data_IF_284393038544
#
_entry.id   IF_284393038544
#
_cell.length_a   1.000
_cell.length_b   1.000
_cell.length_c   1.000
_cell.angle_alpha   90.00
_cell.angle_beta   90.00
_cell.angle_gamma   90.00
#
_symmetry.space_group_name_H-M   'P 1'
#
loop_
_entity.id
_entity.type
_entity.pdbx_description
1 polymer ?
#
# COMPACT_ATOMS: atom_id res chain seq x y z
N UNK A 1 -5.12 -4.12 -3.53
CA UNK A 1 -3.85 -3.00 -3.66
C UNK A 1 -3.01 -3.70 -5.00
N UNK A 2 -2.52 -4.69 -4.33
CA UNK A 2 -1.63 -5.86 -5.21
C UNK A 2 -2.00 -5.65 -6.56
N UNK A 3 -3.32 -6.50 -6.96
CA UNK A 3 -4.28 -6.31 -8.36
C UNK A 3 -3.80 -4.98 -8.70
N UNK A 4 -3.95 -4.13 -8.55
CA UNK A 4 -4.23 -2.58 -8.99
C UNK A 4 -2.58 -2.17 -9.66
N UNK A 5 -1.72 -2.21 -8.97
CA UNK A 5 -0.36 -2.56 -9.06
C UNK A 5 0.05 -3.01 -10.10
N UNK A 6 -0.13 -4.29 -10.12
CA UNK A 6 0.29 -5.09 -11.25
C UNK A 6 -0.33 -4.59 -12.80
N UNK A 7 -1.54 -4.14 -12.34
CA UNK A 7 -2.76 -4.25 -14.02
C UNK A 7 -2.16 -3.22 -14.23
N UNK A 8 -1.83 -1.94 -13.62
CA UNK A 8 -1.13 -0.81 -14.34
C UNK A 8 0.35 -1.19 -14.90
N UNK A 9 0.93 -1.47 -13.97
CA UNK A 9 2.70 -1.75 -14.24
C UNK A 9 2.49 -2.58 -15.68
N UNK A 10 1.83 -3.91 -15.70
CA UNK A 10 1.13 -4.61 -17.25
C UNK A 10 1.36 -3.63 -18.16
N UNK A 11 0.09 -2.75 -17.71
CA UNK A 11 -0.13 -1.86 -19.02
C UNK A 11 0.74 -0.03 -19.66
N UNK A 12 1.80 -0.21 -17.95
CA UNK A 12 3.26 0.37 -18.72
C UNK A 12 4.43 -0.34 -19.42
N UNK A 13 4.12 -1.33 -19.79
CA UNK A 13 4.89 -2.87 -20.45
C UNK A 13 5.67 -2.94 -19.33
N UNK A 14 5.56 -3.12 -18.08
CA UNK A 14 6.66 -3.51 -16.45
C UNK A 14 6.42 -5.42 -16.82
N UNK A 15 7.30 -6.11 -16.11
CA UNK A 15 7.34 -7.31 -16.42
C UNK A 15 6.30 -7.28 -15.25
N UNK A 16 5.64 -8.69 -15.06
CA UNK A 16 5.15 -9.45 -13.53
C UNK A 16 5.85 -9.82 -12.93
N UNK A 17 5.52 -10.06 -11.64
CA UNK A 17 5.00 -9.02 -10.22
C UNK A 17 6.20 -7.81 -10.96
N UNK A 18 4.92 -6.83 -10.62
CA UNK A 18 4.91 -5.24 -11.31
C UNK A 18 5.55 -4.56 -10.42
N UNK A 19 5.34 -4.87 -9.17
CA UNK A 19 5.49 -3.85 -7.67
C UNK A 19 7.04 -3.08 -7.92
N UNK A 20 7.72 -4.03 -7.77
CA UNK A 20 8.97 -2.88 -7.75
C UNK A 20 9.79 -2.55 -8.96
N UNK A 21 8.72 -3.29 -10.28
CA UNK A 21 9.65 -2.20 -11.25
C UNK A 21 8.83 -0.97 -11.03
N UNK A 22 7.36 -0.75 -11.09
CA UNK A 22 6.73 0.48 -10.52
C UNK A 22 7.06 1.48 -9.64
N UNK A 23 7.60 0.91 -8.80
CA UNK A 23 8.63 1.57 -7.89
C UNK A 23 9.49 2.16 -8.11
N UNK A 24 10.81 1.15 -8.81
CA UNK A 24 11.83 1.79 -9.48
C UNK A 24 11.62 3.15 -10.46
N UNK A 25 10.33 3.05 -10.91
CA UNK A 25 10.04 4.06 -11.97
C UNK A 25 9.42 4.96 -11.48
N UNK A 26 8.60 5.38 -10.06
CA UNK A 26 8.18 5.82 -9.65
C UNK A 26 9.36 7.11 -8.92
N UNK A 27 10.31 6.53 -8.46
CA UNK A 27 11.32 7.02 -7.92
C UNK A 27 12.17 7.94 -8.82
N UNK A 28 12.35 7.74 -10.07
CA UNK A 28 12.89 8.23 -11.34
C UNK A 28 12.35 9.58 -11.26
N UNK A 29 11.02 10.09 -10.92
CA UNK A 29 10.18 11.17 -10.95
C UNK A 29 10.95 12.55 -10.18
N UNK A 30 11.35 13.56 -10.63
CA UNK A 30 12.49 14.95 -10.02
C UNK A 30 11.29 15.47 -9.33
N UNK A 31 10.28 15.45 -9.16
CA UNK A 31 9.12 16.78 -9.34
C UNK A 31 8.23 16.15 -8.56
N UNK A 32 7.92 16.30 -7.52
CA UNK A 32 6.22 15.95 -6.06
C UNK A 32 5.05 16.10 -7.25
N UNK A 33 5.10 16.65 -8.76
CA UNK A 33 4.09 17.36 -9.21
C UNK A 33 3.39 16.26 -10.08
N UNK A 34 2.38 15.79 -9.53
CA UNK A 34 1.65 14.35 -10.72
C UNK A 34 0.49 14.48 -10.46
N UNK A 35 -0.83 13.71 -11.58
CA UNK A 35 -1.98 13.73 -11.25
C UNK A 35 -2.44 13.14 -9.71
N UNK A 36 -3.54 13.75 -9.40
CA UNK A 36 -4.10 13.50 -7.92
C UNK A 36 -4.79 11.82 -8.71
N UNK A 37 -5.03 11.29 -8.06
CA UNK A 37 -6.07 9.94 -8.22
C UNK A 37 -7.16 10.25 -6.91
N UNK A 38 -7.82 10.32 -6.88
CA UNK A 38 -8.72 10.58 -5.70
C UNK A 38 -8.92 9.34 -5.02
N UNK A 39 -9.11 9.00 -3.57
CA UNK A 39 -8.81 8.08 -2.69
C UNK A 39 -10.69 7.77 -2.16
N UNK A 40 -11.42 7.00 -2.27
CA UNK A 40 -12.64 6.88 -1.88
C UNK A 40 -12.57 5.82 -0.66
N UNK A 41 -13.45 6.25 0.49
CA UNK A 41 -13.53 5.06 1.54
C UNK A 41 -15.29 5.47 2.73
N UNK A 42 -15.82 4.59 1.87
CA UNK A 42 -16.88 4.37 2.84
C UNK A 42 -16.51 3.87 4.26
N UNK A 43 -17.59 3.91 4.96
CA UNK A 43 -17.49 3.35 6.06
C UNK A 43 -16.80 2.05 6.78
N UNK A 44 -17.10 1.00 6.37
CA UNK A 44 -16.13 -0.36 6.37
C UNK A 44 -15.64 -0.72 4.58
N UNK A 45 -15.68 -0.20 3.77
CA UNK A 45 -15.15 -0.60 2.35
C UNK A 45 -14.36 0.77 1.83
N UNK A 46 -13.64 0.06 0.88
CA UNK A 46 -12.59 1.00 -0.33
C UNK A 46 -13.06 0.28 -1.31
N UNK A 47 -12.95 0.83 -2.60
CA UNK A 47 -12.35 -0.41 -3.65
C UNK A 47 -11.29 0.53 -4.90
N UNK A 48 -10.81 -0.27 -5.53
CA UNK A 48 -9.84 0.53 -6.19
C UNK A 48 -9.64 0.35 -7.78
N UNK A 49 -11.16 -0.14 -8.03
CA UNK A 49 -11.51 -0.15 -9.47
C UNK A 49 -11.45 1.06 -10.25
N UNK A 50 -12.05 2.55 -9.05
CA UNK A 50 -11.73 3.71 -10.00
C UNK A 50 -10.64 4.61 -10.07
N UNK A 51 -9.85 4.49 -8.57
CA UNK A 51 -8.35 4.63 -9.25
C UNK A 51 -7.60 3.69 -10.20
N UNK A 52 -8.27 2.53 -10.48
CA UNK A 52 -7.02 1.39 -11.90
C UNK A 52 -7.78 2.75 -13.06
N UNK A 53 -9.43 2.38 -13.05
CA UNK A 53 -9.91 3.47 -14.48
C UNK A 53 -9.28 4.46 -14.45
N UNK A 54 -9.01 5.07 -13.61
CA UNK A 54 -7.90 6.80 -13.43
C UNK A 54 -6.82 6.74 -14.00
N UNK A 55 -6.05 6.03 -13.32
CA UNK A 55 -4.39 5.30 -13.88
C UNK A 55 -4.21 5.01 -15.08
N UNK A 56 -5.19 4.07 -15.29
CA UNK A 56 -4.76 3.89 -17.14
C UNK A 56 -5.15 5.06 -18.27
N UNK A 57 -6.82 5.63 -17.54
CA UNK A 57 -6.63 6.60 -18.48
C UNK A 57 -6.11 7.81 -18.08
N UNK A 58 -4.89 8.47 -17.50
CA UNK A 58 -3.35 8.77 -17.57
C UNK A 58 -2.70 8.57 -18.55
N UNK A 59 -2.18 7.05 -18.27
CA UNK A 59 -1.57 6.57 -19.21
C UNK A 59 -1.84 6.55 -20.86
N UNK A 60 -3.71 6.66 -20.79
CA UNK A 60 -3.76 6.78 -22.23
C UNK A 60 -3.67 8.89 -23.02
N UNK A 61 -4.03 9.36 -21.68
CA UNK A 61 -3.63 10.89 -22.11
C UNK A 61 -2.26 11.44 -22.64
N UNK A 62 -0.97 10.10 -22.27
CA UNK A 62 -0.19 10.25 -22.44
C UNK A 62 1.26 10.59 -21.15
N UNK A 63 0.51 10.87 -20.11
CA UNK A 63 1.26 11.28 -18.77
C UNK A 63 2.03 9.95 -18.72
N UNK A 64 3.39 10.76 -18.04
CA UNK A 64 4.35 9.87 -17.71
C UNK A 64 4.27 8.64 -16.67
N UNK A 65 4.53 7.88 -17.55
CA UNK A 65 4.39 6.16 -16.98
C UNK A 65 5.32 6.95 -15.12
N UNK A 66 6.33 7.28 -14.65
CA UNK A 66 6.84 7.56 -13.69
C UNK A 66 5.67 8.33 -13.02
N UNK A 67 5.14 9.37 -13.76
CA UNK A 67 3.72 10.44 -12.50
C UNK A 67 2.50 9.34 -12.25
N UNK A 68 2.32 8.73 -13.28
CA UNK A 68 1.63 7.62 -12.98
C UNK A 68 1.39 6.85 -12.14
N UNK A 69 2.76 5.91 -11.95
CA UNK A 69 3.25 5.42 -10.97
C UNK A 69 3.39 6.15 -9.43
N UNK A 70 3.54 7.49 -9.46
CA UNK A 70 3.25 7.71 -8.16
C UNK A 70 2.24 7.97 -7.84
N UNK A 71 1.17 8.24 -8.76
CA UNK A 71 -0.29 8.69 -8.54
C UNK A 71 -1.10 7.50 -8.16
N UNK A 72 -0.25 6.11 -8.32
CA UNK A 72 -1.32 4.97 -8.05
C UNK A 72 -0.52 4.46 -6.23
N UNK A 73 0.66 4.65 -6.02
CA UNK A 73 1.15 4.59 -4.42
C UNK A 73 0.56 5.53 -3.77
N UNK A 74 0.38 6.90 -4.40
CA UNK A 74 -0.03 7.54 -3.32
C UNK A 74 -1.62 7.83 -3.08
N UNK A 75 -2.33 6.92 -4.10
CA UNK A 75 -4.09 6.63 -3.76
C UNK A 75 -4.16 5.45 -2.94
N UNK A 76 -2.81 4.39 -2.98
CA UNK A 76 -2.83 3.07 -2.19
C UNK A 76 -2.65 3.45 -0.74
N UNK A 77 -2.07 4.62 -0.54
CA UNK A 77 -1.34 5.23 0.81
C UNK A 77 -2.30 5.97 1.56
N UNK A 78 -2.92 7.29 0.85
CA UNK A 78 -4.45 7.49 1.15
C UNK A 78 -5.87 6.75 1.35
N UNK A 79 -6.04 5.71 1.10
CA UNK A 79 -6.83 4.83 1.04
C UNK A 79 -6.60 3.85 2.21
N UNK A 80 -5.43 3.70 2.64
CA UNK A 80 -4.78 2.89 3.97
C UNK A 80 -4.80 3.66 4.76
N UNK A 81 -4.47 4.87 5.03
CA UNK A 81 -3.91 6.46 5.93
C UNK A 81 -5.90 6.14 6.36
N UNK A 82 -6.52 6.38 5.47
CA UNK A 82 -8.40 6.42 5.73
C UNK A 82 -8.69 5.75 6.75
N UNK A 83 -8.71 4.66 6.35
CA UNK A 83 -9.11 3.31 6.67
C UNK A 83 -8.15 3.05 8.12
N UNK A 84 -7.04 3.39 8.20
CA UNK A 84 -6.94 2.90 9.76
C UNK A 84 -6.82 4.19 10.45
N UNK A 85 -7.32 5.34 10.32
CA UNK A 85 -8.05 6.22 11.27
C UNK A 85 -9.03 6.48 11.60
N UNK A 86 -9.90 5.48 11.12
CA UNK A 86 -11.27 4.93 10.95
C UNK A 86 -11.02 3.79 12.16
N UNK A 87 -10.57 2.85 11.72
CA UNK A 87 -10.20 1.67 12.63
C UNK A 87 -9.31 2.10 13.87
N UNK A 88 -8.33 2.69 14.05
CA UNK A 88 -7.92 3.54 15.27
C UNK A 88 -9.40 3.91 16.46
N UNK A 89 -9.92 5.10 15.67
CA UNK A 89 -10.73 6.17 16.21
C UNK A 89 -12.14 4.80 16.78
N UNK A 90 -12.31 3.94 16.06
CA UNK A 90 -13.49 2.73 16.94
C UNK A 90 -12.55 2.14 17.78
N UNK A 91 -11.31 1.49 17.36
CA UNK A 91 -11.05 0.56 18.45
C UNK A 91 -10.41 1.01 19.74
N UNK A 92 -10.11 2.01 19.40
CA UNK A 92 -8.79 3.19 20.13
C UNK A 92 -7.26 2.49 20.76
N UNK A 93 -7.12 1.41 19.26
CA UNK A 93 -5.99 0.65 19.37
C UNK A 93 -4.36 1.73 18.95
N UNK A 94 -3.31 1.86 19.34
CA UNK A 94 -2.65 2.96 18.85
C UNK A 94 -1.31 2.10 18.07
N UNK A 95 -1.39 0.69 18.15
CA UNK A 95 -0.40 -0.12 17.26
C UNK A 95 -1.03 -0.83 16.03
N UNK A 96 -0.19 -0.53 15.23
CA UNK A 96 -0.92 -0.76 13.86
C UNK A 96 0.68 -2.30 13.21
N UNK A 97 0.19 -3.26 13.25
CA UNK A 97 1.16 -4.11 12.74
C UNK A 97 0.89 -4.40 10.55
N UNK A 98 1.91 -3.71 9.98
CA UNK A 98 1.91 -3.92 8.05
C UNK A 98 2.01 -5.18 7.63
N UNK A 99 1.55 -6.00 7.22
CA UNK A 99 2.04 -6.97 6.23
C UNK A 99 1.42 -7.02 4.89
N UNK A 100 2.42 -7.89 4.10
CA UNK A 100 1.92 -8.21 2.44
C UNK A 100 3.02 -7.39 1.85
N UNK A 101 2.92 -7.81 0.65
CA UNK A 101 4.05 -7.44 -0.41
C UNK A 101 4.24 -5.62 -1.21
N UNK A 102 2.52 -5.65 -0.69
CA UNK A 102 2.46 -3.92 -0.80
C UNK A 102 3.18 -3.34 0.32
N UNK A 103 3.22 -4.02 1.30
CA UNK A 103 3.76 -3.12 2.49
C UNK A 103 5.43 -2.88 2.23
N UNK A 104 5.75 -3.59 1.81
CA UNK A 104 7.31 -3.87 0.95
C UNK A 104 7.50 -2.42 0.42
N UNK A 105 6.68 -1.56 -0.45
CA UNK A 105 7.02 -0.52 -1.13
C UNK A 105 7.52 0.47 -0.08
N UNK A 106 8.55 1.39 -0.26
CA UNK A 106 8.78 2.26 -0.10
C UNK A 106 8.49 3.45 0.29
N UNK A 107 7.69 4.02 -0.79
CA UNK A 107 6.59 5.15 -1.08
C UNK A 107 5.49 5.41 -0.03
N UNK A 108 4.76 4.34 -0.08
CA UNK A 108 3.63 3.49 0.67
C UNK A 108 3.90 3.76 1.88
N UNK A 109 4.95 3.06 2.53
CA UNK A 109 5.71 2.77 3.59
C UNK A 109 5.75 4.35 4.62
N UNK A 110 6.48 5.07 3.94
CA UNK A 110 7.17 6.39 4.41
C UNK A 110 5.83 7.18 4.53
N UNK A 111 5.10 7.68 2.95
CA UNK A 111 4.22 8.16 3.76
C UNK A 111 3.30 7.74 4.76
N UNK A 112 3.04 6.23 4.86
CA UNK A 112 2.17 5.95 6.25
C UNK A 112 2.75 6.41 7.48
N UNK A 113 3.73 6.36 7.42
CA UNK A 113 4.78 6.27 8.91
C UNK A 113 4.47 8.14 8.88
N UNK A 114 4.71 9.25 8.45
CA UNK A 114 5.16 10.51 8.09
C UNK A 114 3.77 11.33 8.79
N UNK A 115 2.56 10.37 7.81
CA UNK A 115 1.06 10.66 7.96
C UNK A 115 0.42 9.84 9.69
N UNK A 116 0.89 8.65 9.87
CA UNK A 116 0.30 8.51 11.06
C UNK A 116 0.97 8.39 12.28
N UNK A 117 2.36 8.50 12.37
CA UNK A 117 3.20 8.63 13.39
C UNK A 117 2.86 10.10 13.68
N UNK A 118 2.75 11.24 12.69
CA UNK A 118 2.55 12.28 13.20
C UNK A 118 1.73 12.68 14.94
N UNK A 119 2.91 13.43 16.22
CA UNK A 119 2.36 13.10 16.99
C UNK A 119 0.45 13.78 17.37
N UNK A 120 0.14 14.81 16.13
CA UNK A 120 -1.30 15.00 16.25
C UNK A 120 -2.35 13.71 16.03
N UNK A 121 -1.22 12.60 15.61
CA UNK A 121 -2.19 11.21 15.18
C UNK A 121 -1.86 10.31 16.63
N UNK A 122 -0.46 10.01 16.84
CA UNK A 122 -0.12 9.30 17.72
C UNK A 122 -0.12 7.77 17.19
N UNK A 123 -0.44 7.19 15.96
CA UNK A 123 -0.03 5.66 15.83
C UNK A 123 1.25 5.18 15.78
N UNK A 124 1.65 4.26 16.25
CA UNK A 124 2.98 3.18 16.06
C UNK A 124 2.81 2.53 14.64
N UNK A 125 3.26 2.69 13.97
CA UNK A 125 3.49 1.40 12.62
C UNK A 125 4.48 0.42 12.98
N UNK A 126 4.21 -0.90 12.86
CA UNK A 126 4.75 -2.04 12.56
C UNK A 126 4.99 -2.55 11.07
N UNK A 127 6.19 -2.88 10.52
CA UNK A 127 6.05 -3.32 9.12
C UNK A 127 6.80 -4.85 9.36
N UNK A 128 6.30 -6.31 8.89
CA UNK A 128 6.71 -6.77 8.48
C UNK A 128 8.04 -6.70 7.99
N UNK A 129 9.29 -7.27 8.01
CA UNK A 129 10.05 -7.57 7.21
C UNK A 129 9.61 -8.03 5.62
N UNK A 130 10.23 -7.43 4.11
CA UNK A 130 9.89 -8.00 3.15
C UNK A 130 9.93 -9.30 3.05
N UNK A 131 10.71 -9.75 3.33
CA UNK A 131 10.94 -11.18 3.25
C UNK A 131 10.38 -12.46 3.87
N UNK A 132 9.34 -11.90 5.01
CA UNK A 132 8.72 -12.46 5.49
C UNK A 132 6.89 -12.01 5.07
N UNK A 133 6.62 -10.73 4.10
CA UNK A 133 5.54 -9.93 4.03
C UNK A 133 5.05 -10.58 2.96
N UNK A 134 5.70 -11.95 2.15
CA UNK A 134 5.18 -12.80 1.10
C UNK A 134 4.48 -13.91 1.48
N UNK A 135 3.33 -14.58 0.87
CA UNK A 135 3.05 -15.72 1.48
C UNK A 135 4.66 -16.67 1.56
N UNK A 136 4.24 -17.74 3.05
CA UNK A 136 5.33 -18.16 3.20
C UNK A 136 4.96 -18.86 4.66
N UNK A 137 5.47 -20.31 4.93
CA UNK A 137 5.19 -21.21 5.67
C UNK A 137 5.45 -20.94 6.87
N UNK A 138 6.47 -19.56 7.34
CA UNK A 138 6.57 -19.38 8.63
C UNK A 138 5.68 -18.59 10.06
N UNK A 139 4.27 -18.13 8.98
CA UNK A 139 3.61 -17.47 9.78
C UNK A 139 2.65 -19.00 10.22
N UNK A 140 2.30 -19.68 9.56
CA UNK A 140 1.65 -20.90 10.00
C UNK A 140 2.37 -22.04 10.57
N UNK A 141 3.33 -22.38 10.47
CA UNK A 141 4.47 -22.94 11.49
C UNK A 141 4.38 -22.18 13.36
N UNK A 142 4.44 -20.97 13.19
CA UNK A 142 4.49 -20.64 13.83
C UNK A 142 3.05 -20.34 15.15
N UNK A 143 1.96 -20.07 14.55
CA UNK A 143 0.58 -20.44 14.58
C UNK A 143 0.32 -21.73 15.38
N UNK A 144 0.93 -23.04 14.62
CA UNK A 144 0.46 -24.51 15.49
C UNK A 144 1.67 -24.75 16.56
N UNK A 145 2.71 -23.80 16.20
CA UNK A 145 3.58 -24.02 17.47
C UNK A 145 3.16 -23.42 18.90
N UNK A 146 2.15 -22.14 18.75
CA UNK A 146 1.54 -21.47 19.62
C UNK A 146 0.17 -22.31 20.01
N UNK A 147 -0.20 -22.70 19.44
CA UNK A 147 -1.74 -23.36 19.49
C UNK A 147 -1.19 -24.56 19.89
N UNK A 148 -0.50 -25.70 19.86
CA UNK A 148 0.15 -26.41 20.30
C UNK A 148 0.58 -26.80 22.09
N UNK A 149 1.23 -25.10 22.37
CA UNK A 149 1.63 -25.49 23.79
C UNK A 149 0.05 -24.80 24.44
N UNK A 150 -0.31 -24.48 23.69
CA UNK A 150 -1.38 -23.95 24.63
C UNK A 150 -2.31 -24.85 25.35
N UNK A 151 -2.18 -26.09 24.59
CA UNK A 151 -3.01 -27.39 25.36
C UNK A 151 -2.15 -27.87 26.29
N UNK A 152 -0.85 -27.81 26.92
CA UNK A 152 -0.13 -28.02 28.06
C UNK A 152 -0.50 -27.04 29.65
#
# INVERSE_FOLDING_TARGET
>A
AGQLVDRVGVAMGLPFPAGKHMEELALTLKQDDFPVIPSAVKENSFSFSGPETSALKLLKEGEPAAAVASSVFRVIANTLEKCLLKAAQKSKLKEVLLVGGVMANTLIRQRLLDRLEHPAVGLKLYFAEPHLSTDNAVGIAMLAACLGQSEE
#
